data_IF_815429752337
#
_entry.id   IF_815429752337
#
_cell.length_a   1.000
_cell.length_b   1.000
_cell.length_c   1.000
_cell.angle_alpha   90.00
_cell.angle_beta   90.00
_cell.angle_gamma   90.00
#
_symmetry.space_group_name_H-M   'P 1'
#
loop_
_entity.id
_entity.type
_entity.pdbx_description
1 polymer ?
#
# COMPACT_ATOMS: atom_id res chain seq x y z
N UNK A 1 14.17 -8.21 -1.34
CA UNK A 1 14.25 -9.24 -1.63
C UNK A 1 16.03 -8.39 -2.04
N UNK A 2 16.75 -9.79 -1.35
CA UNK A 2 18.31 -9.20 -1.53
C UNK A 2 19.03 -9.92 -2.43
N UNK A 3 19.49 -9.26 -3.38
CA UNK A 3 20.46 -9.36 -4.30
C UNK A 3 21.93 -10.53 -4.28
N UNK A 4 22.27 -10.49 -3.20
CA UNK A 4 23.45 -10.41 -2.36
C UNK A 4 23.84 -12.04 -1.81
N UNK A 5 22.75 -12.33 -1.41
CA UNK A 5 22.27 -13.69 -0.32
C UNK A 5 21.44 -14.96 -1.04
N UNK A 6 22.05 -15.38 -2.31
CA UNK A 6 21.00 -16.36 -2.53
C UNK A 6 21.23 -17.47 -2.01
N UNK A 7 20.00 -18.17 -1.25
CA UNK A 7 20.08 -19.14 -1.02
C UNK A 7 19.44 -20.72 -1.91
N UNK A 8 20.94 -21.04 -2.19
CA UNK A 8 21.11 -22.60 -3.00
C UNK A 8 20.07 -23.52 -2.90
N UNK A 9 18.93 -23.90 -3.58
CA UNK A 9 18.03 -24.65 -3.81
C UNK A 9 16.40 -24.76 -3.10
N UNK A 10 16.23 -23.61 -3.12
CA UNK A 10 14.65 -23.56 -2.04
C UNK A 10 14.11 -23.29 -3.66
N UNK A 11 12.84 -24.20 -3.50
CA UNK A 11 11.80 -24.11 -4.36
C UNK A 11 11.13 -23.03 -4.64
N UNK A 12 11.29 -22.05 -5.53
CA UNK A 12 9.70 -21.31 -5.91
C UNK A 12 8.82 -22.24 -6.06
N UNK A 13 7.80 -21.78 -5.21
CA UNK A 13 6.11 -21.30 -5.56
C UNK A 13 5.98 -22.66 -6.57
N UNK A 14 6.40 -24.15 -6.38
CA UNK A 14 5.20 -25.28 -6.65
C UNK A 14 6.38 -25.50 -8.06
N UNK A 15 7.08 -25.17 -8.82
CA UNK A 15 7.90 -25.32 -9.61
C UNK A 15 9.79 -25.53 -9.63
N UNK A 16 10.50 -26.85 -9.30
CA UNK A 16 11.80 -27.01 -10.27
C UNK A 16 12.04 -25.86 -10.75
N UNK A 17 12.70 -24.89 -11.20
CA UNK A 17 13.53 -24.57 -11.91
C UNK A 17 14.34 -25.21 -12.36
N UNK A 18 14.38 -26.03 -13.10
CA UNK A 18 15.86 -27.00 -13.67
C UNK A 18 16.85 -26.13 -14.62
N UNK A 19 17.55 -25.98 -13.41
CA UNK A 19 18.53 -25.26 -13.87
C UNK A 19 19.14 -23.24 -14.30
N UNK A 20 17.66 -22.67 -13.31
CA UNK A 20 18.20 -21.44 -13.62
C UNK A 20 18.28 -21.18 -11.74
N UNK A 21 19.41 -21.01 -11.23
CA UNK A 21 19.38 -20.28 -10.13
C UNK A 21 18.52 -19.21 -9.86
N UNK A 22 17.49 -18.84 -8.99
CA UNK A 22 16.89 -16.91 -9.40
C UNK A 22 18.11 -16.33 -9.33
N UNK A 23 17.72 -15.17 -9.91
CA UNK A 23 17.90 -13.71 -9.90
C UNK A 23 17.90 -12.63 -8.82
N UNK A 24 17.41 -13.32 -7.44
CA UNK A 24 17.34 -13.06 -6.18
C UNK A 24 17.10 -14.06 -5.59
N UNK A 25 17.79 -12.94 -3.86
CA UNK A 25 17.87 -14.09 -2.67
C UNK A 25 16.64 -13.48 -2.05
N UNK A 26 15.85 -15.05 -1.11
CA UNK A 26 15.01 -14.91 -0.32
C UNK A 26 15.54 -14.39 1.04
N UNK A 27 14.84 -13.46 1.84
CA UNK A 27 16.17 -13.36 3.05
C UNK A 27 15.00 -14.23 4.07
N UNK A 28 16.61 -14.27 4.79
CA UNK A 28 16.64 -14.78 6.12
C UNK A 28 15.53 -14.68 7.02
N UNK A 29 14.66 -15.64 7.33
CA UNK A 29 13.11 -15.35 8.32
C UNK A 29 12.25 -14.62 7.76
N UNK A 30 11.92 -14.78 6.46
CA UNK A 30 11.01 -14.89 5.40
C UNK A 30 9.99 -15.34 6.28
N UNK A 31 9.16 -15.18 6.22
CA UNK A 31 7.23 -15.57 7.50
C UNK A 31 7.42 -17.08 6.71
N UNK A 32 7.32 -16.83 5.52
CA UNK A 32 7.32 -18.13 4.66
C UNK A 32 7.94 -19.16 4.63
N UNK A 33 9.58 -19.23 5.10
CA UNK A 33 10.41 -20.03 5.39
C UNK A 33 10.09 -20.94 6.70
N UNK A 34 10.58 -22.10 6.33
CA UNK A 34 10.57 -23.11 7.36
C UNK A 34 10.27 -22.64 9.13
N UNK A 35 9.40 -22.77 9.89
CA UNK A 35 8.92 -22.27 11.21
C UNK A 35 8.38 -21.23 11.25
N UNK A 36 7.82 -20.36 9.95
CA UNK A 36 7.68 -18.91 9.87
C UNK A 36 5.76 -19.11 10.39
N UNK A 37 4.99 -18.63 10.33
CA UNK A 37 3.75 -18.14 10.17
C UNK A 37 2.71 -18.57 9.28
N UNK A 38 3.71 -18.70 7.77
CA UNK A 38 3.04 -19.27 6.79
C UNK A 38 3.68 -20.25 5.75
N UNK A 39 4.90 -20.75 6.96
CA UNK A 39 5.96 -22.07 6.37
C UNK A 39 4.99 -23.07 5.50
N UNK A 40 3.71 -23.07 5.22
CA UNK A 40 3.07 -24.19 3.87
C UNK A 40 3.11 -23.29 2.50
N UNK A 41 3.43 -22.00 2.55
CA UNK A 41 3.77 -20.75 1.68
C UNK A 41 4.32 -21.16 0.74
N UNK A 42 4.65 -20.67 -0.43
CA UNK A 42 5.90 -20.31 -0.97
C UNK A 42 6.84 -19.48 0.02
N UNK A 43 7.96 -19.46 -0.73
CA UNK A 43 9.23 -18.42 0.15
C UNK A 43 9.17 -17.27 -0.42
N UNK A 44 8.63 -17.15 -1.55
CA UNK A 44 8.55 -15.28 -1.75
C UNK A 44 7.51 -15.28 -1.51
N UNK A 45 6.31 -15.51 -0.81
CA UNK A 45 5.21 -14.96 -0.08
C UNK A 45 5.61 -14.25 1.32
N UNK A 46 5.67 -12.77 1.33
CA UNK A 46 5.80 -11.98 2.10
C UNK A 46 4.59 -11.73 3.36
N UNK A 47 3.31 -11.67 2.74
CA UNK A 47 2.10 -11.30 3.51
C UNK A 47 0.94 -11.83 2.55
N UNK A 48 -0.35 -12.06 3.42
CA UNK A 48 -1.00 -12.51 2.39
C UNK A 48 -2.86 -11.99 3.25
N UNK A 49 -3.67 -12.61 2.57
CA UNK A 49 -4.76 -12.43 2.79
C UNK A 49 -5.06 -10.92 2.45
N UNK A 50 -4.79 -10.36 1.29
CA UNK A 50 -5.45 -9.21 0.59
C UNK A 50 -6.19 -10.01 -0.46
N UNK A 51 -6.84 -8.47 -1.44
CA UNK A 51 -7.89 -9.09 -2.21
C UNK A 51 -7.77 -8.73 -3.15
N UNK A 52 -7.19 -7.00 -3.38
CA UNK A 52 -6.93 -6.87 -4.79
C UNK A 52 -5.84 -5.21 -4.53
N UNK A 53 -4.45 -5.89 -3.92
CA UNK A 53 -3.74 -4.62 -3.76
C UNK A 53 -3.33 -4.12 -5.02
N UNK A 54 -4.04 -2.40 -5.35
CA UNK A 54 -4.02 -1.97 -6.58
C UNK A 54 -2.63 -1.25 -6.83
N UNK A 55 -2.00 -0.40 -5.51
CA UNK A 55 -1.24 0.43 -5.46
C UNK A 55 -0.54 0.24 -3.84
N UNK A 56 0.38 0.36 -4.06
CA UNK A 56 1.70 0.17 -2.51
C UNK A 56 2.31 0.34 -2.79
N UNK A 57 3.31 1.29 -1.63
CA UNK A 57 4.69 1.77 -1.43
C UNK A 57 5.34 1.56 0.00
N UNK A 58 6.57 1.63 -0.41
CA UNK A 58 7.56 1.81 0.65
C UNK A 58 7.53 2.84 1.48
N UNK A 59 7.80 2.96 2.46
CA UNK A 59 8.04 4.56 2.94
C UNK A 59 9.74 4.79 3.05
N UNK A 60 10.29 5.23 2.16
CA UNK A 60 11.48 5.51 1.99
C UNK A 60 12.51 5.79 2.95
N UNK A 61 12.23 6.72 4.46
CA UNK A 61 12.62 6.50 5.51
C UNK A 61 12.92 5.72 6.49
N UNK A 62 11.60 4.68 6.08
CA UNK A 62 11.50 3.60 7.55
C UNK A 62 11.67 2.28 6.54
N UNK A 63 11.08 1.60 5.63
CA UNK A 63 10.73 0.87 4.74
C UNK A 63 9.50 0.11 5.13
N UNK A 64 8.77 0.95 6.17
CA UNK A 64 7.33 0.66 5.78
C UNK A 64 6.79 0.29 5.26
N UNK A 65 5.82 -0.90 4.62
CA UNK A 65 4.97 -0.90 3.55
C UNK A 65 3.25 -0.39 3.98
N UNK A 66 2.93 0.41 2.69
CA UNK A 66 0.85 0.77 2.67
C UNK A 66 0.85 0.02 1.57
N UNK A 67 -0.16 -0.66 1.84
CA UNK A 67 -1.15 -1.09 0.83
C UNK A 67 -2.31 -0.56 0.48
N UNK A 68 -2.72 0.03 -0.39
CA UNK A 68 -3.95 0.45 -1.17
C UNK A 68 -5.10 -0.96 -1.59
N UNK A 69 -5.75 -1.75 -0.95
CA UNK A 69 -6.48 -2.62 -1.00
C UNK A 69 -7.98 -2.93 -1.30
N UNK A 70 -8.15 -2.64 -2.73
CA UNK A 70 -9.00 -2.65 -3.39
C UNK A 70 -10.19 -3.67 -2.68
N UNK A 71 -11.98 -3.23 -1.88
CA UNK A 71 -12.66 -4.22 -1.56
C UNK A 71 -13.40 -4.86 -2.47
N UNK A 72 -13.91 -5.55 -1.59
CA UNK A 72 -15.31 -6.73 -2.80
C UNK A 72 -16.71 -5.80 -3.38
N UNK A 73 -16.92 -4.62 -2.56
CA UNK A 73 -18.33 -4.17 -3.12
C UNK A 73 -18.60 -2.84 -1.60
N UNK A 74 -17.93 -2.99 -0.53
CA UNK A 74 -18.72 -2.33 0.90
C UNK A 74 -17.46 -0.97 1.35
N UNK A 75 -16.30 -1.87 1.22
CA UNK A 75 -15.13 -1.10 2.04
C UNK A 75 -14.06 -1.18 1.36
N UNK A 76 -13.51 0.09 1.08
CA UNK A 76 -11.84 0.35 1.22
C UNK A 76 -10.69 0.32 1.71
N UNK A 77 -9.72 -0.19 2.02
CA UNK A 77 -8.74 -0.35 2.85
C UNK A 77 -7.52 0.16 2.68
N UNK A 78 -6.61 0.51 3.67
CA UNK A 78 -4.75 0.40 3.61
C UNK A 78 -4.65 -0.32 4.45
N UNK A 79 -3.65 -0.62 4.60
CA UNK A 79 -2.96 -2.19 4.73
C UNK A 79 -2.05 -1.81 5.33
N UNK A 80 -1.20 -2.07 6.32
CA UNK A 80 0.45 -1.15 7.31
C UNK A 80 0.99 -2.22 7.60
N UNK A 81 2.36 -2.51 7.30
CA UNK A 81 3.28 -3.35 7.47
C UNK A 81 4.60 -3.00 8.16
N UNK A 82 4.99 -3.19 9.34
CA UNK A 82 6.28 -2.41 9.75
C UNK A 82 7.56 -3.47 9.09
N UNK A 83 8.76 -2.34 8.35
CA UNK A 83 9.65 -2.64 7.90
C UNK A 83 10.40 -4.27 8.47
N UNK A 84 10.35 -5.20 7.44
CA UNK A 84 10.99 -6.21 8.56
C UNK A 84 10.47 -7.34 8.86
N UNK A 85 9.10 -6.74 8.98
CA UNK A 85 8.38 -7.73 10.13
C UNK A 85 7.82 -8.97 9.56
N UNK A 86 7.18 -9.05 8.08
CA UNK A 86 6.57 -10.36 7.31
C UNK A 86 5.29 -10.92 7.83
N UNK A 87 4.95 -11.58 7.37
CA UNK A 87 3.93 -12.59 8.04
C UNK A 87 2.32 -12.09 8.14
N UNK A 88 2.26 -10.96 7.71
CA UNK A 88 0.72 -10.40 8.17
C UNK A 88 -0.55 -11.23 7.15
N UNK A 89 -1.38 -11.38 7.73
CA UNK A 89 -2.51 -11.72 7.42
C UNK A 89 -3.59 -10.70 7.35
N UNK A 90 -4.31 -10.08 6.17
CA UNK A 90 -5.29 -9.05 5.86
C UNK A 90 -6.56 -9.10 6.36
N UNK A 91 -6.76 -10.74 6.06
CA UNK A 91 -7.69 -11.43 6.60
C UNK A 91 -9.11 -11.91 5.39
N UNK A 92 -8.54 -10.81 4.20
CA UNK A 92 -9.65 -11.52 2.94
C UNK A 92 -9.11 -12.90 2.63
N UNK A 93 -10.78 -13.63 2.62
CA UNK A 93 -11.98 -13.39 1.79
C UNK A 93 -12.70 -13.03 2.82
N UNK A 94 -12.08 -13.27 4.50
CA UNK A 94 -13.01 -13.85 5.52
C UNK A 94 -13.36 -12.16 5.96
N UNK A 95 -12.77 -11.22 5.78
CA UNK A 95 -12.72 -9.40 5.94
C UNK A 95 -12.99 -8.87 5.03
N UNK A 96 -13.83 -7.52 4.87
CA UNK A 96 -13.40 -6.62 4.01
C UNK A 96 -13.37 -5.68 5.06
N UNK A 97 -12.20 -4.95 4.82
CA UNK A 97 -11.96 -4.07 6.30
C UNK A 97 -12.22 -4.17 7.61
N UNK A 98 -12.41 -4.05 7.96
CA UNK A 98 -12.72 -4.20 10.01
C UNK A 98 -14.20 -5.40 9.87
N UNK A 99 -14.96 -5.36 8.74
CA UNK A 99 -16.31 -6.35 8.19
C UNK A 99 -16.10 -7.80 8.31
N UNK A 100 -16.87 -8.62 8.78
CA UNK A 100 -17.17 -9.60 8.40
C UNK A 100 -18.21 -10.32 7.43
N UNK A 101 -17.11 -10.33 6.46
CA UNK A 101 -17.98 -11.16 5.40
C UNK A 101 -18.87 -12.13 4.99
N UNK A 102 -19.38 -13.01 6.27
CA UNK A 102 -19.28 -14.08 5.95
C UNK A 102 -19.19 -15.33 5.45
N UNK A 103 -18.35 -14.86 4.81
CA UNK A 103 -17.39 -16.39 3.75
C UNK A 103 -16.87 -17.44 4.70
N UNK A 104 -16.43 -17.25 5.81
CA UNK A 104 -15.50 -17.22 6.36
C UNK A 104 -15.37 -16.91 8.57
N UNK A 105 -15.21 -17.56 9.01
CA UNK A 105 -14.62 -16.98 10.34
C UNK A 105 -13.39 -16.50 10.45
N UNK A 106 -13.49 -14.59 11.04
CA UNK A 106 -12.27 -13.99 10.65
C UNK A 106 -11.16 -15.18 11.40
N UNK A 107 -9.87 -14.89 10.41
CA UNK A 107 -8.38 -15.12 10.89
C UNK A 107 -8.30 -14.72 12.27
N UNK A 108 -7.62 -15.54 13.11
CA UNK A 108 -6.95 -15.56 14.01
C UNK A 108 -5.52 -14.35 13.91
N UNK A 109 -5.55 -13.53 14.47
CA UNK A 109 -4.48 -12.22 14.39
C UNK A 109 -4.75 -12.03 12.94
N UNK A 110 -5.81 -11.59 12.14
CA UNK A 110 -5.88 -10.82 11.26
C UNK A 110 -4.74 -9.46 12.14
N UNK A 111 -4.30 -8.82 10.59
CA UNK A 111 -3.98 -7.17 11.18
C UNK A 111 -5.25 -6.56 10.39
N UNK A 112 -5.51 -5.79 11.42
CA UNK A 112 -7.17 -4.26 11.16
C UNK A 112 -5.90 -3.41 9.78
N UNK A 113 -6.95 -2.87 9.00
CA UNK A 113 -6.49 -1.96 8.12
C UNK A 113 -5.97 -0.67 9.16
N UNK A 114 -5.07 0.09 8.52
CA UNK A 114 -4.65 1.49 9.38
C UNK A 114 -6.03 2.51 9.02
N UNK A 115 -6.55 2.01 7.72
CA UNK A 115 -7.58 3.37 7.05
C UNK A 115 -8.55 2.37 6.05
N UNK A 116 -9.99 2.62 6.61
CA UNK A 116 -10.97 2.10 5.84
C UNK A 116 -12.04 3.23 5.23
N UNK A 117 -13.05 3.04 4.53
CA UNK A 117 -13.90 4.07 3.97
C UNK A 117 -14.91 3.15 3.07
N UNK A 118 -15.95 3.52 3.60
CA UNK A 118 -17.08 3.25 2.19
C UNK A 118 -17.63 3.17 1.06
N UNK A 119 -17.94 2.24 0.19
CA UNK A 119 -18.43 3.00 -1.52
C UNK A 119 -19.52 4.07 -1.63
N UNK A 120 -19.88 4.54 0.07
CA UNK A 120 -20.91 5.48 0.21
C UNK A 120 -20.53 6.61 -1.20
N UNK A 121 -21.47 7.71 -1.37
CA UNK A 121 -21.22 9.09 -1.84
C UNK A 121 -20.39 8.36 -3.44
N UNK A 122 -20.69 7.61 -4.04
CA UNK A 122 -20.30 7.40 -5.70
C UNK A 122 -18.49 6.51 -5.46
N UNK A 123 -18.00 6.65 -3.95
CA UNK A 123 -16.31 6.14 -4.12
C UNK A 123 -16.64 4.48 -4.33
N UNK A 124 -15.46 3.70 -4.78
CA UNK A 124 -15.71 2.80 -5.23
C UNK A 124 -14.13 1.64 -5.44
N UNK A 125 -13.31 2.56 -5.18
CA UNK A 125 -11.93 1.49 -5.48
C UNK A 125 -10.72 2.75 -5.06
N UNK A 126 -9.85 2.36 -3.90
CA UNK A 126 -8.87 3.02 -3.22
C UNK A 126 -7.84 2.78 -4.66
N UNK A 127 -7.14 3.99 -4.52
CA UNK A 127 -5.99 3.90 -5.62
C UNK A 127 -4.62 3.58 -4.78
N UNK A 128 -4.22 3.59 -3.24
CA UNK A 128 -3.21 3.83 -2.75
C UNK A 128 -2.81 4.91 -2.74
N UNK A 129 -1.31 4.97 -2.68
CA UNK A 129 -0.56 6.35 -2.46
C UNK A 129 0.71 6.24 -1.83
N UNK A 130 1.62 7.55 -1.11
CA UNK A 130 2.41 7.11 -0.37
C UNK A 130 2.64 8.10 0.85
N UNK A 131 3.92 7.59 1.64
CA UNK A 131 3.67 8.71 2.70
C UNK A 131 5.04 9.82 2.48
N UNK A 132 4.71 10.80 2.87
CA UNK A 132 5.29 11.92 2.18
C UNK A 132 6.55 12.30 3.14
N UNK A 133 7.61 12.39 2.25
CA UNK A 133 8.87 12.40 2.78
C UNK A 133 9.90 13.21 1.57
N UNK A 134 9.26 14.20 1.26
CA UNK A 134 9.69 15.96 0.39
C UNK A 134 9.98 16.58 1.34
N UNK A 135 10.39 17.82 1.03
CA UNK A 135 11.20 19.01 1.47
C UNK A 135 10.26 19.85 2.16
N UNK A 136 8.68 19.83 1.84
CA UNK A 136 7.92 20.34 2.91
C UNK A 136 7.61 20.04 4.27
N UNK A 137 8.14 21.09 5.22
CA UNK A 137 7.76 21.25 6.72
C UNK A 137 6.29 20.92 6.77
N UNK A 138 6.05 20.02 8.01
CA UNK A 138 4.48 20.09 8.61
C UNK A 138 3.76 19.10 8.10
N UNK A 139 4.51 18.93 7.01
CA UNK A 139 3.06 17.31 6.25
C UNK A 139 4.56 16.07 6.08
N UNK A 140 5.36 15.74 6.80
CA UNK A 140 6.48 14.80 6.80
C UNK A 140 5.66 13.60 7.63
N UNK A 141 5.59 12.67 6.55
CA UNK A 141 5.26 11.24 7.43
C UNK A 141 3.92 11.18 7.41
N UNK A 142 3.05 12.47 6.52
CA UNK A 142 1.88 11.88 6.31
C UNK A 142 1.62 11.48 5.28
N UNK A 143 0.43 10.36 4.97
CA UNK A 143 0.23 8.75 3.92
C UNK A 143 -0.98 9.66 3.16
N UNK A 144 -0.81 10.00 1.78
CA UNK A 144 -1.65 10.76 1.05
C UNK A 144 -2.33 9.12 -0.11
N UNK A 145 -3.18 9.24 -0.38
CA UNK A 145 -4.01 8.34 -1.09
C UNK A 145 -5.79 8.78 -1.31
N UNK A 146 -6.17 8.44 -2.35
CA UNK A 146 -7.03 8.58 -3.27
C UNK A 146 -8.35 7.26 -3.84
N UNK A 147 -9.41 7.61 -3.79
CA UNK A 147 -10.26 7.11 -4.39
C UNK A 147 -10.42 7.02 -5.89
N UNK A 148 -10.48 6.51 -6.27
CA UNK A 148 -10.74 6.39 -8.29
C UNK A 148 -11.65 6.69 -8.60
N UNK A 149 -12.80 6.32 -8.13
CA UNK A 149 -14.19 6.96 -8.97
C UNK A 149 -14.61 8.50 -8.70
N UNK A 150 -14.67 8.95 -7.16
CA UNK A 150 -14.55 10.57 -6.76
C UNK A 150 -13.82 11.02 -7.19
N UNK A 151 -12.16 10.35 -7.41
CA UNK A 151 -10.88 11.64 -7.37
C UNK A 151 -11.06 11.90 -5.95
N UNK A 152 -11.68 11.34 -5.02
CA UNK A 152 -11.66 12.28 -3.35
C UNK A 152 -10.13 12.15 -3.11
N UNK A 153 -9.20 13.02 -2.65
CA UNK A 153 -8.03 12.85 -2.41
C UNK A 153 -7.75 13.26 -0.42
N UNK A 154 -7.50 12.34 0.52
CA UNK A 154 -7.01 12.00 1.73
C UNK A 154 -5.68 12.33 1.95
N UNK A 155 -5.07 12.59 3.13
CA UNK A 155 -4.47 12.17 4.27
C UNK A 155 -4.79 11.36 5.29
N UNK A 156 -3.82 10.46 6.38
CA UNK A 156 -3.98 9.86 7.06
C UNK A 156 -2.74 10.25 7.83
N UNK A 157 -2.50 10.73 9.53
CA UNK A 157 -1.61 10.96 10.36
C UNK A 157 -1.52 9.56 11.24
N UNK A 158 0.15 9.11 11.11
CA UNK A 158 0.20 8.34 12.52
C UNK A 158 0.58 9.05 13.44
N UNK A 159 -0.22 8.86 14.58
CA UNK A 159 -0.17 9.70 15.69
C UNK A 159 0.32 8.38 17.35
N UNK A 160 1.36 7.98 17.25
CA UNK A 160 2.04 6.76 17.81
C UNK A 160 1.22 5.55 17.57
N UNK A 161 1.47 5.27 16.53
CA UNK A 161 0.68 3.49 16.54
C UNK A 161 -0.68 4.18 15.57
N UNK A 162 -1.66 5.35 15.94
CA UNK A 162 -2.81 5.44 15.67
C UNK A 162 -2.72 6.27 14.30
N UNK A 163 -3.65 5.81 13.19
CA UNK A 163 -3.51 6.56 12.29
C UNK A 163 -5.43 7.22 12.15
N UNK A 164 -5.36 8.55 11.15
CA UNK A 164 -6.53 9.24 10.89
C UNK A 164 -7.35 8.54 10.50
N UNK A 165 -8.59 8.59 10.75
CA UNK A 165 -10.07 7.76 9.33
C UNK A 165 -9.67 9.13 8.08
N UNK A 166 -10.07 8.73 6.96
CA UNK A 166 -10.85 9.71 5.98
C UNK A 166 -11.78 10.61 7.19
N UNK A 167 -11.19 12.11 6.43
CA UNK A 167 -12.23 13.08 6.78
C UNK A 167 -12.71 14.14 6.08
N UNK A 168 -12.88 15.14 6.00
CA UNK A 168 -12.83 15.85 4.59
C UNK A 168 -11.70 15.90 3.46
N UNK A 169 -12.16 15.41 2.22
CA UNK A 169 -11.11 15.72 1.37
C UNK A 169 -10.42 16.84 1.10
N UNK A 170 -9.27 16.70 0.95
CA UNK A 170 -8.12 17.88 0.54
C UNK A 170 -8.23 18.51 -1.18
N UNK A 171 -8.98 17.51 -1.48
CA UNK A 171 -9.14 17.85 -3.16
C UNK A 171 -10.04 16.48 -3.75
N UNK A 172 -11.10 17.42 -4.90
CA UNK A 172 -12.06 15.97 -5.65
C UNK A 172 -11.23 16.63 -7.06
N UNK A 173 -10.71 15.55 -7.57
CA UNK A 173 -10.10 15.56 -9.00
C UNK A 173 -10.78 14.70 -9.88
N UNK A 174 -11.56 14.09 -10.31
CA UNK A 174 -12.09 12.87 -10.66
C UNK A 174 -11.00 11.98 -10.96
N UNK A 175 -11.50 10.40 -12.00
CA UNK A 175 -10.25 9.66 -12.02
C UNK A 175 -8.61 9.61 -11.13
N UNK A 176 -8.32 8.92 -10.12
CA UNK A 176 -6.80 9.38 -9.99
C UNK A 176 -6.62 7.91 -10.25
N UNK A 177 -5.89 7.67 -10.87
CA UNK A 177 -5.35 6.06 -11.12
C UNK A 177 -4.28 5.93 -10.56
N UNK A 178 -2.84 7.10 -10.46
CA UNK A 178 -2.36 6.56 -9.68
C UNK A 178 -1.36 8.19 -8.89
N UNK A 179 -0.28 7.26 -8.05
CA UNK A 179 0.96 8.39 -7.45
C UNK A 179 2.25 7.99 -7.91
N UNK A 180 3.18 8.65 -7.65
CA UNK A 180 4.61 8.75 -7.50
C UNK A 180 5.18 9.72 -6.95
N UNK A 181 5.97 8.85 -6.65
CA UNK A 181 7.19 9.71 -5.96
C UNK A 181 8.50 10.16 -6.60
N UNK A 182 8.80 11.32 -6.62
CA UNK A 182 10.05 12.02 -6.87
C UNK A 182 11.41 11.21 -5.72
N UNK A 183 12.61 11.51 -6.42
CA UNK A 183 14.11 11.56 -5.61
C UNK A 183 13.93 12.21 -4.82
N UNK A 184 13.60 13.59 -4.87
CA UNK A 184 13.39 14.28 -3.25
C UNK A 184 12.59 14.07 -2.47
N UNK A 185 11.44 13.15 -2.72
CA UNK A 185 10.39 12.62 -1.67
C UNK A 185 9.04 13.73 -2.42
N UNK A 186 9.36 14.33 -3.15
CA UNK A 186 7.96 15.10 -3.52
C UNK A 186 6.86 14.32 -4.24
N UNK A 187 5.78 14.23 -4.03
CA UNK A 187 4.50 13.33 -4.51
C UNK A 187 3.72 13.80 -5.29
N UNK A 188 3.29 12.93 -6.81
CA UNK A 188 2.48 13.46 -7.88
C UNK A 188 1.52 12.24 -7.73
N UNK A 189 0.69 13.07 -8.32
CA UNK A 189 -0.72 12.35 -8.89
C UNK A 189 -0.67 12.42 -10.45
N UNK A 190 -1.21 11.38 -11.02
CA UNK A 190 -2.41 11.57 -12.32
C UNK A 190 -3.59 11.46 -12.39
N UNK A 191 -4.26 12.86 -13.37
CA UNK A 191 -5.58 12.81 -13.31
C UNK A 191 -5.67 12.97 -14.57
N UNK A 192 -6.82 12.53 -15.65
CA UNK A 192 -7.29 12.88 -16.77
C UNK A 192 -6.28 13.41 -17.93
N UNK A 193 -4.90 13.14 -17.83
CA UNK A 193 -4.05 13.54 -18.54
C UNK A 193 -3.31 14.64 -17.68
N UNK A 194 -3.13 15.00 -16.72
CA UNK A 194 -2.71 16.04 -16.03
C UNK A 194 -1.71 15.25 -14.86
N UNK A 195 -0.67 15.85 -14.51
CA UNK A 195 0.51 15.71 -13.39
C UNK A 195 0.29 16.75 -12.53
N UNK A 196 -0.09 16.23 -10.98
CA UNK A 196 -0.53 17.04 -10.07
C UNK A 196 0.42 16.69 -8.96
N UNK A 197 1.04 18.31 -8.65
CA UNK A 197 2.16 17.94 -7.58
C UNK A 197 1.64 18.43 -6.19
N UNK A 198 2.18 17.58 -4.54
CA UNK A 198 1.75 18.18 -3.82
C UNK A 198 2.97 19.23 -3.32
N UNK A 199 1.70 20.26 -2.72
CA UNK A 199 2.53 21.83 -3.44
C UNK A 199 2.66 22.71 -1.86
N UNK A 200 2.58 22.09 -0.52
CA UNK A 200 1.82 22.53 0.87
C UNK A 200 0.96 21.63 1.63
N UNK A 201 0.09 21.72 2.35
CA UNK A 201 -0.79 20.67 3.08
C UNK A 201 -1.83 20.41 1.98
N UNK A 202 -2.06 20.95 0.77
CA UNK A 202 -3.16 20.63 -0.64
C UNK A 202 -1.93 20.73 -1.57
N UNK A 203 -3.06 19.92 -2.76
CA UNK A 203 -2.11 19.68 -4.09
C UNK A 203 -2.61 20.87 -4.95
N UNK A 204 -1.35 20.78 -5.76
CA UNK A 204 -1.46 21.94 -6.67
C UNK A 204 -1.20 21.00 -8.32
N UNK A 205 -1.99 21.65 -9.31
CA UNK A 205 -1.54 21.51 -10.42
C UNK A 205 -0.18 22.20 -10.63
N UNK A 206 0.20 21.19 -11.57
CA UNK A 206 1.71 21.81 -11.97
C UNK A 206 1.62 21.30 -13.29
N UNK A 207 1.33 22.23 -14.70
CA UNK A 207 1.73 22.09 -15.92
C UNK A 207 3.49 22.36 -16.03
N UNK A 208 3.24 21.05 -16.39
CA UNK A 208 5.17 21.22 -16.61
C UNK A 208 5.72 22.32 -17.85
N UNK A 209 4.39 22.90 -18.46
CA UNK A 209 4.77 23.31 -19.42
C UNK A 209 4.69 25.20 -19.12
N UNK A 210 4.52 25.44 -17.77
CA UNK A 210 5.26 26.67 -17.46
C UNK A 210 6.50 27.08 -16.56
N UNK A 211 7.55 27.35 -17.29
CA UNK A 211 8.76 27.74 -16.29
C UNK A 211 8.11 28.31 -15.33
N UNK A 212 8.72 28.51 -13.74
CA UNK A 212 8.11 28.43 -12.57
C UNK A 212 8.57 30.34 -13.16
N UNK A 213 7.77 31.16 -12.61
CA UNK A 213 8.23 32.64 -12.30
C UNK A 213 9.75 33.28 -11.54
#
# INVERSE_FOLDING_TARGET
VDAVTATPGTAMCGEPRLGLEAAYAIPVGQPSSSGGPIAAACDEVWSYGLRNPWRWSFDRQTGDLLIGDVGQGSIEEVDFEVASVGGANYGWRCLEGNNNTGACPPPVGAIPPIVTYSHSAGRCSITGGYRYRGPLFGIQGHYYYADYCTGEVWKSINNGGTWSQPGEPLQNLGNIPSFGEGEDGTLYLVNGGQLWRLNGPDLYYDSFEDPAP
#
